data_IF_602799717552
#
_entry.id   IF_602799717552
#
_cell.length_a   1.000
_cell.length_b   1.000
_cell.length_c   1.000
_cell.angle_alpha   90.00
_cell.angle_beta   90.00
_cell.angle_gamma   90.00
#
_symmetry.space_group_name_H-M   'P 1'
#
loop_
_entity.id
_entity.type
_entity.pdbx_description
1 polymer ?
#
# COMPACT_ATOMS: atom_id res chain seq x y z
N UNK A 1 1.11 0.58 -29.80
CA UNK A 1 0.32 1.74 -29.16
C UNK A 1 0.26 1.69 -27.81
N UNK A 2 1.28 2.10 -27.02
CA UNK A 2 0.40 2.11 -25.69
C UNK A 2 -0.92 2.40 -25.09
N UNK A 3 -1.79 1.76 -25.05
CA UNK A 3 -3.19 2.37 -24.51
C UNK A 3 -3.00 3.14 -22.94
N UNK A 4 -3.81 4.35 -23.03
CA UNK A 4 -3.69 5.53 -21.92
C UNK A 4 -3.70 4.73 -20.88
N UNK A 5 -4.44 3.50 -20.48
CA UNK A 5 -4.33 3.58 -19.12
C UNK A 5 -3.36 2.39 -18.84
N UNK A 6 -2.51 1.92 -19.24
CA UNK A 6 -1.51 1.32 -18.84
C UNK A 6 0.35 2.06 -18.51
N UNK A 7 0.14 3.43 -19.15
CA UNK A 7 0.68 4.73 -18.29
C UNK A 7 -0.06 4.73 -17.22
N UNK A 8 -0.88 5.32 -16.59
CA UNK A 8 -1.32 5.57 -15.25
C UNK A 8 -1.19 4.50 -14.79
N UNK A 9 -1.08 3.53 -15.17
CA UNK A 9 -1.08 1.93 -14.24
C UNK A 9 -0.12 2.00 -13.86
N UNK A 10 1.43 1.84 -14.73
CA UNK A 10 2.79 2.13 -14.45
C UNK A 10 3.35 3.10 -13.38
N UNK A 11 2.34 3.96 -13.31
CA UNK A 11 2.57 5.50 -12.62
C UNK A 11 1.98 4.71 -11.45
N UNK A 12 0.82 4.39 -11.15
CA UNK A 12 0.52 3.83 -9.69
C UNK A 12 1.50 2.44 -9.62
N UNK A 13 1.75 1.72 -10.14
CA UNK A 13 2.76 0.34 -10.07
C UNK A 13 3.95 0.91 -8.89
N UNK A 14 4.89 1.95 -9.77
CA UNK A 14 6.15 2.82 -8.94
C UNK A 14 5.30 3.44 -7.78
N UNK A 15 4.36 4.10 -7.63
CA UNK A 15 4.24 4.19 -5.97
C UNK A 15 4.04 3.98 -5.39
N UNK A 16 3.20 2.22 -5.45
CA UNK A 16 3.02 1.07 -4.54
C UNK A 16 4.79 0.34 -4.24
N UNK A 17 5.11 0.05 -5.37
CA UNK A 17 6.92 0.07 -5.32
C UNK A 17 7.32 0.73 -3.92
N UNK A 18 7.66 1.87 -4.94
CA UNK A 18 8.20 2.95 -3.62
C UNK A 18 7.44 2.85 -2.56
N UNK A 19 6.37 2.85 -1.68
CA UNK A 19 5.63 2.69 -0.74
C UNK A 19 6.09 1.89 -0.04
N UNK A 20 5.97 0.42 -0.56
CA UNK A 20 6.56 -0.95 -0.27
C UNK A 20 8.03 -0.66 -0.15
N UNK A 21 9.34 -0.15 -0.10
CA UNK A 21 10.23 0.10 -0.01
C UNK A 21 10.78 0.88 0.57
N UNK A 22 9.75 2.47 0.50
CA UNK A 22 10.28 3.30 2.15
C UNK A 22 9.73 2.68 3.43
N UNK A 23 8.69 2.08 3.39
CA UNK A 23 8.02 1.63 4.75
C UNK A 23 8.59 0.37 4.87
N UNK A 24 9.54 -0.50 4.12
CA UNK A 24 10.00 -1.43 4.54
C UNK A 24 11.49 -0.92 4.97
N UNK A 25 12.19 -0.11 4.54
CA UNK A 25 13.08 0.88 5.55
C UNK A 25 12.77 0.88 6.55
N UNK A 26 11.53 1.99 6.99
CA UNK A 26 11.43 2.74 8.04
C UNK A 26 10.84 1.62 9.16
N UNK A 27 10.95 0.06 9.04
CA UNK A 27 11.07 -0.90 10.35
C UNK A 27 12.06 -1.24 10.24
N UNK A 28 13.20 -0.84 9.76
CA UNK A 28 14.56 -1.11 10.75
C UNK A 28 15.03 0.08 10.87
N UNK A 29 14.77 1.53 10.89
CA UNK A 29 15.20 2.83 11.59
C UNK A 29 14.55 2.86 13.39
N UNK A 30 14.75 3.08 13.65
CA UNK A 30 14.57 3.13 15.35
C UNK A 30 14.94 4.79 15.52
N UNK A 31 13.67 5.55 15.57
CA UNK A 31 13.96 6.88 15.58
C UNK A 31 14.85 7.36 17.12
N UNK A 32 15.35 8.43 17.20
CA UNK A 32 15.85 8.53 18.82
C UNK A 32 14.81 9.50 19.37
N UNK A 33 14.31 9.07 20.89
CA UNK A 33 13.94 9.86 21.42
C UNK A 33 13.77 11.11 21.81
N UNK A 34 13.25 11.88 21.59
CA UNK A 34 13.78 13.86 21.75
C UNK A 34 13.86 13.83 23.09
N UNK A 35 12.72 13.36 23.78
CA UNK A 35 12.50 13.81 24.97
C UNK A 35 11.70 12.97 25.93
N UNK A 36 12.09 12.71 27.52
CA UNK A 36 11.68 11.93 28.46
C UNK A 36 9.99 10.74 28.18
N UNK A 37 9.28 11.69 27.79
CA UNK A 37 8.10 10.94 27.20
C UNK A 37 8.39 10.17 26.31
N UNK A 38 8.95 10.54 25.46
CA UNK A 38 9.32 9.37 24.34
C UNK A 38 9.95 8.15 24.54
N UNK A 39 11.27 8.51 25.39
CA UNK A 39 11.61 7.67 26.30
C UNK A 39 11.07 6.69 26.47
N UNK A 40 10.65 6.90 27.65
CA UNK A 40 9.27 5.89 28.39
C UNK A 40 8.42 5.22 27.50
N UNK A 41 7.61 6.23 26.54
CA UNK A 41 6.76 5.68 25.88
C UNK A 41 7.90 4.42 24.87
N UNK A 42 8.99 4.77 23.62
CA UNK A 42 9.50 3.64 23.57
C UNK A 42 9.98 2.39 24.09
N UNK A 43 10.46 2.42 25.79
CA UNK A 43 10.93 1.70 26.33
C UNK A 43 9.47 0.29 26.73
N UNK A 44 8.30 0.94 26.87
CA UNK A 44 7.02 0.65 27.28
C UNK A 44 6.63 -0.27 25.80
N UNK A 45 6.58 0.42 24.68
CA UNK A 45 6.57 -0.64 23.91
C UNK A 45 7.80 -1.61 23.42
N UNK A 46 8.91 -1.83 23.46
CA UNK A 46 9.34 -2.19 23.36
C UNK A 46 9.78 -3.46 25.12
N UNK A 47 9.40 -3.47 25.67
CA UNK A 47 9.59 -4.28 27.21
C UNK A 47 8.01 -4.49 27.48
N UNK A 48 6.83 -3.97 27.38
CA UNK A 48 5.97 -4.37 27.88
C UNK A 48 5.50 -5.62 26.85
N UNK A 49 5.03 -6.81 27.93
CA UNK A 49 4.45 -7.72 27.03
C UNK A 49 3.00 -8.17 27.36
N UNK A 50 2.63 -8.04 26.36
CA UNK A 50 1.23 -8.47 26.37
C UNK A 50 0.57 -10.23 26.14
N UNK A 51 -0.18 -10.59 27.18
CA UNK A 51 -0.90 -11.98 27.57
C UNK A 51 -1.56 -12.64 26.40
N UNK A 52 -1.56 -13.13 24.98
CA UNK A 52 -2.33 -13.38 24.32
C UNK A 52 -2.88 -14.77 24.40
N UNK A 53 -2.73 -15.30 25.56
CA UNK A 53 -2.53 -16.88 25.97
C UNK A 53 -2.07 -17.83 24.54
N UNK A 54 -1.67 -19.11 24.87
CA UNK A 54 -1.26 -19.94 24.66
C UNK A 54 0.63 -20.15 24.35
N UNK A 55 1.07 -19.30 25.25
CA UNK A 55 2.45 -18.92 25.13
C UNK A 55 3.34 -17.58 24.73
N UNK A 56 2.03 -17.04 23.79
CA UNK A 56 2.14 -15.94 23.11
C UNK A 56 2.68 -14.27 24.02
N UNK A 57 3.69 -13.69 23.80
CA UNK A 57 3.65 -12.60 24.50
C UNK A 57 4.60 -11.70 23.74
N UNK A 58 4.16 -11.30 22.67
CA UNK A 58 4.46 -9.93 21.68
C UNK A 58 4.59 -9.01 22.90
N UNK A 59 5.04 -7.97 22.47
CA UNK A 59 5.19 -6.42 22.88
C UNK A 59 4.34 -5.38 21.96
N UNK A 60 3.87 -4.90 22.25
CA UNK A 60 3.60 -3.69 21.31
C UNK A 60 4.33 -3.02 19.96
N UNK A 61 5.62 -3.29 19.80
CA UNK A 61 6.41 -2.81 19.17
C UNK A 61 6.59 -4.48 17.91
N UNK A 62 6.59 -5.51 18.43
CA UNK A 62 6.24 -6.96 17.78
C UNK A 62 5.30 -6.68 16.97
N UNK A 63 3.82 -6.35 17.70
CA UNK A 63 2.42 -6.30 16.63
C UNK A 63 2.89 -4.97 15.59
N UNK A 64 3.16 -4.00 16.04
CA UNK A 64 3.33 -2.91 15.08
C UNK A 64 4.35 -3.01 13.83
N UNK A 65 5.40 -3.53 14.15
CA UNK A 65 6.23 -4.13 13.48
C UNK A 65 5.50 -5.06 12.40
N UNK A 66 4.96 -5.97 13.28
CA UNK A 66 4.03 -7.13 12.00
C UNK A 66 2.99 -6.99 10.91
N UNK A 67 1.86 -5.74 11.61
CA UNK A 67 0.97 -5.08 11.09
C UNK A 67 2.28 -4.04 9.91
N UNK A 68 2.53 -3.43 10.06
CA UNK A 68 3.35 -2.58 9.18
C UNK A 68 4.55 -3.25 7.52
N UNK A 69 4.72 -4.17 8.25
CA UNK A 69 5.49 -5.52 7.38
C UNK A 69 3.71 -6.03 6.18
N UNK A 70 3.01 -6.27 6.90
CA UNK A 70 1.57 -6.70 5.86
C UNK A 70 1.37 -5.51 4.73
N UNK A 71 1.61 -4.35 5.55
CA UNK A 71 1.02 -3.47 4.55
C UNK A 71 2.05 -3.10 3.18
N UNK A 72 3.50 -3.55 4.14
CA UNK A 72 4.11 -3.14 2.41
C UNK A 72 4.21 -4.38 1.64
N UNK A 73 3.92 -5.75 1.95
CA UNK A 73 3.97 -6.74 1.46
C UNK A 73 2.58 -6.21 0.71
N UNK A 74 1.23 -5.65 0.57
CA UNK A 74 0.41 -5.76 0.26
C UNK A 74 0.64 -4.61 -1.14
N UNK A 75 1.55 -3.62 -0.71
CA UNK A 75 1.80 -2.74 -2.07
C UNK A 75 2.82 -2.86 -2.95
N UNK A 76 3.80 -4.31 -1.99
CA UNK A 76 4.58 -5.18 -3.16
C UNK A 76 3.77 -6.20 -3.92
N UNK A 77 2.94 -6.77 -3.13
CA UNK A 77 1.97 -7.47 -4.50
C UNK A 77 0.93 -7.07 -5.05
N UNK A 78 0.37 -5.61 -5.08
CA UNK A 78 -0.28 -4.76 -5.67
C UNK A 78 0.21 -4.49 -7.04
N UNK A 79 1.63 -4.25 -6.78
CA UNK A 79 2.86 -3.48 -7.55
C UNK A 79 2.82 -4.71 -8.62
N UNK A 80 3.60 -5.85 -8.07
CA UNK A 80 4.34 -6.97 -8.94
C UNK A 80 3.11 -7.50 -9.72
N UNK A 81 2.22 -7.64 -9.02
CA UNK A 81 0.84 -8.37 -9.99
C UNK A 81 0.31 -7.58 -11.22
N UNK A 82 0.10 -6.00 -10.66
CA UNK A 82 0.10 -5.26 -11.92
C UNK A 82 1.30 -5.34 -13.02
N UNK A 83 2.32 -5.32 -12.84
CA UNK A 83 3.22 -5.06 -13.47
C UNK A 83 3.00 -6.35 -14.36
N UNK A 84 3.12 -7.97 -13.90
CA UNK A 84 3.25 -9.08 -14.16
C UNK A 84 2.02 -9.33 -15.58
N UNK A 85 1.03 -8.15 -14.82
CA UNK A 85 -0.43 -8.67 -16.27
C UNK A 85 -0.56 -7.41 -17.08
N UNK A 86 0.35 -6.46 -17.12
CA UNK A 86 0.46 -5.86 -18.00
C UNK A 86 1.28 -6.63 -19.27
N UNK A 87 3.15 -6.90 -18.81
CA UNK A 87 3.69 -7.51 -19.23
C UNK A 87 3.17 -9.23 -19.91
N UNK A 88 2.10 -9.24 -19.38
CA UNK A 88 1.09 -10.79 -20.45
C UNK A 88 0.47 -10.36 -21.61
N UNK A 89 0.27 -8.91 -21.16
CA UNK A 89 -0.65 -8.30 -22.29
C UNK A 89 -2.10 -8.44 -22.17
N UNK A 90 -2.52 -8.85 -20.85
CA UNK A 90 -4.40 -9.59 -20.71
C UNK A 90 -5.20 -8.28 -21.42
N UNK A 91 -5.98 -9.02 -21.59
CA UNK A 91 -6.97 -8.29 -22.11
C UNK A 91 -7.78 -7.05 -20.98
N UNK A 92 -7.97 -6.25 -21.98
CA UNK A 92 -8.55 -4.50 -21.11
C UNK A 92 -10.22 -4.80 -20.43
N UNK A 93 -10.46 -6.10 -20.34
CA UNK A 93 -12.03 -6.67 -19.54
C UNK A 93 -11.30 -7.04 -18.07
N UNK A 94 -10.39 -8.23 -18.35
CA UNK A 94 -9.85 -8.42 -16.85
C UNK A 94 -9.12 -7.35 -16.28
N UNK A 95 -8.39 -7.07 -16.77
CA UNK A 95 -7.64 -5.33 -16.51
C UNK A 95 -8.61 -4.04 -15.63
N UNK A 96 -9.76 -4.13 -16.32
CA UNK A 96 -10.74 -3.24 -15.63
C UNK A 96 -10.87 -4.20 -14.16
N UNK A 97 -11.24 -5.29 -14.05
CA UNK A 97 -11.70 -5.42 -12.89
C UNK A 97 -11.13 -5.70 -11.90
N UNK A 98 -9.72 -6.24 -12.35
CA UNK A 98 -8.15 -5.89 -11.32
C UNK A 98 -8.34 -4.51 -10.68
N UNK A 99 -8.02 -3.73 -11.32
CA UNK A 99 -8.15 -2.19 -11.55
C UNK A 99 -8.74 -1.54 -10.44
N UNK A 100 -10.12 -2.07 -10.51
CA UNK A 100 -11.17 -2.23 -9.67
C UNK A 100 -11.19 -2.34 -8.14
N UNK A 101 -10.37 -4.07 -8.28
CA UNK A 101 -10.21 -4.03 -7.09
C UNK A 101 -9.35 -3.62 -6.27
N UNK A 102 -8.18 -3.14 -7.01
CA UNK A 102 -7.07 -2.29 -6.77
C UNK A 102 -7.43 -0.80 -6.05
N UNK A 103 -8.41 -0.14 -6.73
CA UNK A 103 -8.67 1.31 -6.10
C UNK A 103 -9.70 1.16 -5.09
N UNK A 104 -10.05 -0.10 -5.17
CA UNK A 104 -11.27 -0.35 -3.80
C UNK A 104 -10.54 -0.61 -2.59
N UNK A 105 -9.55 -0.92 -3.00
CA UNK A 105 -8.52 -1.44 -1.86
C UNK A 105 -7.43 -0.27 -1.50
N UNK A 106 -6.78 0.12 -2.38
CA UNK A 106 -5.77 1.35 -1.92
C UNK A 106 -6.83 2.37 -1.56
N UNK A 107 -8.26 2.67 -1.96
CA UNK A 107 -8.80 3.77 -1.69
C UNK A 107 -9.03 3.48 0.10
N UNK A 108 -9.69 2.39 0.69
CA UNK A 108 -10.15 2.15 1.48
C UNK A 108 -8.65 2.66 2.23
N UNK A 109 -7.26 1.86 1.73
CA UNK A 109 -6.28 2.21 2.78
C UNK A 109 -5.85 3.97 2.75
N UNK A 110 -6.49 4.49 1.52
CA UNK A 110 -6.24 6.00 1.43
C UNK A 110 -6.76 6.79 2.41
N UNK A 111 -7.97 6.44 2.88
CA UNK A 111 -8.85 6.73 4.23
C UNK A 111 -8.80 6.47 5.57
N UNK A 112 -7.79 5.20 5.62
CA UNK A 112 -7.34 4.86 6.79
C UNK A 112 -5.83 5.44 6.86
N UNK A 113 -5.44 5.60 6.16
CA UNK A 113 -4.18 6.63 6.11
C UNK A 113 -3.94 8.20 6.66
N UNK A 114 -5.70 8.61 5.98
CA UNK A 114 -5.92 10.30 6.01
C UNK A 114 -6.36 10.09 7.54
N UNK A 115 -6.92 8.96 8.48
CA UNK A 115 -7.92 9.28 9.54
C UNK A 115 -6.73 9.01 10.46
N UNK A 116 -6.06 7.98 10.61
CA UNK A 116 -4.90 7.84 11.59
C UNK A 116 -3.64 7.66 11.85
N UNK A 117 -2.90 8.55 10.69
CA UNK A 117 -1.44 8.53 10.15
C UNK A 117 -0.77 10.16 9.81
N UNK A 118 -0.17 10.88 9.00
CA UNK A 118 0.83 11.49 8.89
C UNK A 118 0.60 11.70 7.80
N UNK A 119 1.19 13.04 7.47
CA UNK A 119 0.93 13.35 5.53
C UNK A 119 2.29 12.53 4.90
N UNK A 120 3.01 12.33 5.00
CA UNK A 120 3.94 10.81 4.14
C UNK A 120 2.99 10.08 3.74
N UNK A 121 2.28 9.01 4.61
CA UNK A 121 1.74 8.14 4.13
C UNK A 121 0.28 8.38 3.23
N UNK A 122 -0.13 9.57 3.68
CA UNK A 122 -1.41 10.07 3.51
C UNK A 122 -1.21 10.64 1.64
N UNK A 123 -0.16 10.94 1.73
CA UNK A 123 0.22 11.57 0.33
C UNK A 123 0.59 10.32 -0.80
N UNK A 124 1.40 9.44 -0.27
CA UNK A 124 1.49 8.19 -1.11
C UNK A 124 0.50 7.53 -1.30
N UNK A 125 -0.09 7.35 -0.28
CA UNK A 125 -1.62 6.57 -1.29
C UNK A 125 -2.55 6.76 -2.01
N UNK A 126 -2.66 8.47 -1.81
CA UNK A 126 -3.32 9.38 -2.00
C UNK A 126 -2.95 9.18 -3.59
N UNK A 127 -1.63 9.61 -3.85
CA UNK A 127 -1.07 9.29 -5.10
C UNK A 127 -1.21 8.01 -5.95
N UNK A 128 -1.10 6.41 -5.65
CA UNK A 128 -1.51 5.62 -5.99
C UNK A 128 -3.30 5.63 -6.09
N UNK A 129 -4.06 6.21 -4.85
CA UNK A 129 -5.53 6.07 -5.50
C UNK A 129 -5.78 6.97 -6.68
N UNK A 130 -5.57 7.87 -6.85
CA UNK A 130 -5.52 8.59 -7.81
C UNK A 130 -5.08 8.52 -9.27
N UNK A 131 -3.69 7.34 -9.12
CA UNK A 131 -3.48 6.96 -10.55
C UNK A 131 -4.07 6.17 -10.83
N UNK A 132 -4.58 5.10 -9.44
CA UNK A 132 -5.47 3.69 -10.20
C UNK A 132 -6.84 4.10 -10.44
N UNK A 133 -7.34 5.13 -9.88
CA UNK A 133 -8.77 6.07 -10.44
C UNK A 133 -8.72 6.47 -12.19
N UNK A 134 -7.50 7.20 -12.00
CA UNK A 134 -7.15 7.50 -14.07
C UNK A 134 -7.07 6.08 -14.68
N UNK A 135 -6.10 5.01 -14.63
CA UNK A 135 -5.96 3.98 -15.20
C UNK A 135 -7.76 3.60 -15.31
N UNK A 136 -8.53 3.34 -14.30
CA UNK A 136 -9.97 2.66 -14.43
C UNK A 136 -10.69 3.64 -15.49
N UNK A 137 -10.48 4.79 -15.00
CA UNK A 137 -11.53 5.62 -16.24
C UNK A 137 -10.78 5.02 -17.76
N UNK A 138 -9.62 5.17 -17.62
CA UNK A 138 -9.36 4.93 -19.26
C UNK A 138 -9.23 4.06 -19.48
N UNK A 139 -9.21 2.72 -18.49
CA UNK A 139 -9.78 1.19 -19.52
C UNK A 139 -10.78 0.98 -19.68
N UNK A 140 -12.20 1.60 -18.60
CA UNK A 140 -13.16 1.64 -18.97
C UNK A 140 -13.65 2.07 -20.38
N UNK A 141 -13.21 2.85 -20.90
CA UNK A 141 -13.63 3.35 -22.69
C UNK A 141 -12.85 2.56 -23.57
N UNK A 142 -11.59 2.25 -23.20
CA UNK A 142 -11.36 0.60 -24.08
C UNK A 142 -11.97 -0.24 -24.24
N UNK A 143 -12.56 -0.76 -22.62
CA UNK A 143 -13.03 -1.78 -23.33
C UNK A 143 -14.41 -1.90 -23.54
N UNK A 144 -15.16 -0.71 -23.37
CA UNK A 144 -16.78 -0.36 -23.99
C UNK A 144 -16.26 -0.39 -25.61
N UNK A 145 -14.97 -0.14 -26.16
CA UNK A 145 -15.14 0.23 -27.47
C UNK A 145 -14.45 -1.11 -28.36
N UNK A 146 -14.55 -1.74 -27.33
CA UNK A 146 -13.82 -3.31 -27.66
C UNK A 146 -15.45 -4.74 -27.86
N UNK A 147 -16.26 -4.08 -27.19
CA UNK A 147 -17.48 -4.74 -27.19
C UNK A 147 -18.14 -4.82 -28.90
N UNK A 148 -18.53 -5.91 -29.36
CA UNK A 148 -19.15 -5.80 -30.95
C UNK A 148 -20.83 -5.07 -30.52
#
# INVERSE_FOLDING_TARGET
MFKRYTLWLWIAIAFMLLNAAIHSVTLFIEPAPQNETERQLVQLMTTYRNDFGAGFHPTPHNLFTALSSCFSLLCLLGGLMNAYLIKKRVGAEVMRGVIAIDLLVFGICFIVMAVFTFLPPIVLTGLIALFLTLAFLAVVTVARASRP
#
